data_IF_946986016783
#
_entry.id   IF_946986016783
#
_cell.length_a   1.000
_cell.length_b   1.000
_cell.length_c   1.000
_cell.angle_alpha   90.00
_cell.angle_beta   90.00
_cell.angle_gamma   90.00
#
_symmetry.space_group_name_H-M   'P 1'
#
loop_
_entity.id
_entity.type
_entity.pdbx_description
1 polymer ?
#
# COMPACT_ATOMS: atom_id res chain seq x y z
N UNK A 1 -27.12 -11.71 -4.07
CA UNK A 1 -25.60 -11.73 -3.53
C UNK A 1 -25.13 -10.77 -2.51
N UNK A 2 -24.80 -10.40 -1.75
CA UNK A 2 -24.06 -9.27 -0.43
C UNK A 2 -23.23 -8.67 -1.92
N UNK A 3 -23.60 -7.54 -1.87
CA UNK A 3 -22.35 -6.79 -3.04
C UNK A 3 -20.97 -6.35 -1.87
N UNK A 4 -20.22 -6.20 -2.44
CA UNK A 4 -18.88 -5.73 -1.76
C UNK A 4 -19.33 -3.70 -1.61
N UNK A 5 -18.85 -3.39 -0.17
CA UNK A 5 -19.40 -1.87 0.12
C UNK A 5 -17.40 -1.22 -0.27
N UNK A 6 -17.46 -0.61 -0.77
CA UNK A 6 -16.43 0.27 -0.77
C UNK A 6 -16.45 1.93 -1.13
N UNK A 7 -15.74 2.35 0.18
CA UNK A 7 -15.24 3.62 -0.32
C UNK A 7 -14.38 4.35 0.12
N UNK A 8 -13.17 4.92 -0.80
CA UNK A 8 -12.47 5.30 -0.51
C UNK A 8 -12.04 6.88 -0.91
N UNK A 9 -11.57 7.23 -0.03
CA UNK A 9 -11.49 9.55 -0.58
C UNK A 9 -10.13 10.11 -0.13
N UNK A 10 -9.52 10.92 -0.27
CA UNK A 10 -8.68 11.85 -0.09
C UNK A 10 -8.63 12.71 1.24
N UNK A 11 -7.80 12.71 1.66
CA UNK A 11 -7.97 13.73 3.06
C UNK A 11 -6.88 14.44 2.70
N UNK A 12 -6.55 16.35 2.45
CA UNK A 12 -5.75 16.77 1.95
C UNK A 12 -5.22 17.84 2.99
N UNK A 13 -5.77 17.36 4.56
CA UNK A 13 -5.32 18.67 5.60
C UNK A 13 -3.94 18.39 5.84
N UNK A 14 -2.92 17.47 5.80
CA UNK A 14 -1.50 17.30 6.03
C UNK A 14 -0.78 17.95 4.60
N UNK A 15 -1.21 16.54 4.06
CA UNK A 15 -1.09 16.17 2.27
C UNK A 15 -1.82 15.58 1.85
N UNK A 16 -2.19 15.32 -0.11
CA UNK A 16 -3.17 14.41 0.00
C UNK A 16 -2.42 12.86 -0.01
N UNK A 17 -3.40 12.29 1.26
CA UNK A 17 -3.87 11.22 1.85
C UNK A 17 -4.64 10.37 1.56
N UNK A 18 -4.80 9.15 1.12
CA UNK A 18 -6.17 8.33 0.78
C UNK A 18 -6.23 7.10 2.19
N UNK A 19 -8.02 7.42 1.69
CA UNK A 19 -8.51 6.57 3.07
C UNK A 19 -9.20 5.27 1.93
N UNK A 20 -9.22 4.49 3.17
CA UNK A 20 -10.22 3.48 2.65
C UNK A 20 -11.34 2.80 3.77
N UNK A 21 -12.80 2.57 3.52
CA UNK A 21 -13.28 1.56 3.92
C UNK A 21 -14.29 0.99 3.36
N UNK A 22 -14.08 -0.43 4.02
CA UNK A 22 -14.47 -1.26 2.88
C UNK A 22 -15.32 -2.80 3.69
N UNK A 23 -16.28 -3.31 3.12
CA UNK A 23 -16.96 -4.41 3.69
C UNK A 23 -16.54 -5.42 2.65
N UNK A 24 -16.28 -6.14 2.74
CA UNK A 24 -16.08 -7.33 1.69
C UNK A 24 -16.49 -8.69 2.55
N UNK A 25 -17.08 -9.17 1.36
CA UNK A 25 -17.88 -10.56 1.58
C UNK A 25 -16.32 -11.74 1.24
N UNK A 26 -16.38 -11.71 -0.23
CA UNK A 26 -15.86 -12.98 -1.13
C UNK A 26 -14.23 -12.36 -1.93
N UNK A 27 -14.36 -11.10 -1.52
CA UNK A 27 -12.82 -10.54 -2.24
C UNK A 27 -11.46 -10.90 -1.63
N UNK A 28 -10.59 -11.22 -2.42
CA UNK A 28 -9.34 -11.34 -2.84
C UNK A 28 -8.39 -10.46 -3.49
N UNK A 29 -7.65 -9.93 -2.78
CA UNK A 29 -6.45 -8.59 -2.88
C UNK A 29 -5.67 -10.01 -3.27
N UNK A 30 -4.83 -9.99 -4.75
CA UNK A 30 -3.72 -10.52 -5.37
C UNK A 30 -2.78 -9.93 -4.93
N UNK A 31 -1.48 -10.48 -4.80
CA UNK A 31 -0.32 -9.89 -4.58
C UNK A 31 -0.09 -8.54 -4.98
N UNK A 32 0.75 -7.34 -4.16
CA UNK A 32 0.15 -6.00 -4.55
C UNK A 32 1.62 -5.42 -3.55
N UNK A 33 1.47 -3.91 -3.44
CA UNK A 33 2.53 -3.14 -2.77
C UNK A 33 1.93 -1.95 -2.94
N UNK A 34 2.39 -0.92 -1.70
CA UNK A 34 2.55 0.36 -1.83
C UNK A 34 3.42 1.44 -1.59
N UNK A 35 3.81 2.38 -2.21
CA UNK A 35 4.81 3.54 -1.89
C UNK A 35 4.95 3.61 -0.45
N UNK A 36 3.59 4.12 0.10
CA UNK A 36 3.05 4.63 1.53
C UNK A 36 3.27 3.52 2.53
N UNK A 37 3.03 3.79 3.60
CA UNK A 37 2.61 2.50 4.83
C UNK A 37 1.09 2.47 4.30
N UNK A 38 1.25 1.62 5.03
CA UNK A 38 -1.04 1.08 4.76
C UNK A 38 -0.79 0.53 6.44
N UNK A 39 -2.06 1.22 7.16
CA UNK A 39 -2.22 1.45 8.17
C UNK A 39 -3.59 2.03 8.32
N UNK A 40 -4.23 0.57 9.31
CA UNK A 40 -5.66 0.12 9.54
C UNK A 40 -6.04 -0.58 10.55
N UNK A 41 -7.20 -1.18 10.79
CA UNK A 41 -7.86 -1.26 11.95
C UNK A 41 -9.19 -2.37 11.23
N UNK A 42 -9.37 -3.91 11.28
CA UNK A 42 -10.81 -4.59 11.41
C UNK A 42 -11.54 -4.31 12.52
N UNK A 43 -13.08 -4.35 11.98
CA UNK A 43 -13.92 -3.78 12.23
C UNK A 43 -14.59 -4.77 12.42
N UNK A 44 -15.28 -5.85 11.40
CA UNK A 44 -16.00 -7.08 11.61
C UNK A 44 -15.09 -7.99 10.61
N UNK A 45 -15.25 -9.41 11.38
CA UNK A 45 -14.66 -10.63 10.76
C UNK A 45 -13.66 -10.70 11.02
N UNK A 46 -12.48 -10.91 10.42
CA UNK A 46 -11.66 -11.60 10.00
C UNK A 46 -11.21 -11.26 8.30
N UNK A 47 -9.49 -10.78 8.36
CA UNK A 47 -8.57 -10.60 7.69
C UNK A 47 -7.41 -12.03 7.14
N UNK A 48 -7.48 -12.90 6.49
CA UNK A 48 -6.09 -13.63 6.41
C UNK A 48 -5.18 -12.71 5.45
N UNK A 49 -4.46 -12.29 5.83
CA UNK A 49 -3.03 -11.77 5.36
C UNK A 49 -1.94 -11.86 4.73
N UNK A 50 -1.16 -12.01 4.01
CA UNK A 50 0.52 -12.57 4.26
C UNK A 50 1.11 -11.45 3.12
N UNK A 51 2.36 -11.56 4.13
CA UNK A 51 3.49 -10.42 3.13
C UNK A 51 4.67 -11.95 2.51
N UNK A 52 4.97 -11.54 1.56
CA UNK A 52 5.83 -11.81 0.42
C UNK A 52 5.81 -13.38 0.93
N UNK A 53 6.71 -14.40 1.23
CA UNK A 53 6.56 -16.00 1.91
C UNK A 53 6.80 -16.34 2.85
N UNK A 54 6.04 -15.32 3.74
CA UNK A 54 5.92 -15.54 5.19
C UNK A 54 4.33 -16.58 5.19
N UNK A 55 4.05 -17.19 6.50
CA UNK A 55 3.16 -17.72 6.62
C UNK A 55 1.89 -16.66 6.94
N UNK A 56 1.05 -17.03 6.44
CA UNK A 56 -0.07 -15.91 6.58
C UNK A 56 -0.97 -15.79 7.85
N UNK A 57 -1.02 -14.37 8.15
CA UNK A 57 -1.77 -14.39 9.83
C UNK A 57 -2.86 -13.99 9.37
N UNK A 58 -3.40 -13.79 10.58
CA UNK A 58 -5.21 -13.77 10.83
C UNK A 58 -4.79 -12.71 11.77
N UNK A 59 -5.81 -11.46 11.13
CA UNK A 59 -5.88 -10.17 11.30
C UNK A 59 -7.54 -10.17 11.69
N UNK A 60 -7.90 -10.47 13.21
CA UNK A 60 -8.91 -10.46 13.90
C UNK A 60 -9.62 -8.81 14.56
N UNK A 61 -10.98 -9.09 14.13
CA UNK A 61 -11.78 -7.97 15.05
C UNK A 61 -11.22 -7.14 16.16
N UNK A 62 -10.99 -5.96 16.08
CA UNK A 62 -10.17 -5.63 16.79
C UNK A 62 -8.72 -5.02 16.88
N UNK A 63 -8.03 -5.34 15.93
CA UNK A 63 -6.67 -5.39 15.62
C UNK A 63 -6.41 -4.02 14.53
N UNK A 64 -5.34 -3.60 14.99
CA UNK A 64 -4.54 -2.81 14.33
C UNK A 64 -3.80 -4.03 12.65
N UNK A 65 -3.86 -3.45 11.69
CA UNK A 65 -2.98 -3.83 10.46
C UNK A 65 -1.81 -2.66 10.46
N UNK A 66 -0.53 -3.27 10.23
CA UNK A 66 0.71 -1.94 9.65
C UNK A 66 1.25 -3.01 8.50
N UNK A 67 1.85 -2.35 7.60
CA UNK A 67 2.09 -2.51 6.19
C UNK A 67 3.31 -1.48 5.74
N UNK A 68 4.66 -2.12 5.69
CA UNK A 68 5.45 -1.35 5.15
C UNK A 68 5.56 -0.76 4.26
N UNK A 69 5.90 0.69 3.72
CA UNK A 69 6.46 0.92 2.66
C UNK A 69 6.84 -0.12 1.43
N UNK A 70 6.55 -0.44 0.23
CA UNK A 70 7.15 -1.22 -0.75
C UNK A 70 7.28 -2.91 -0.06
N UNK A 71 6.26 -2.73 0.66
CA UNK A 71 6.02 -4.16 1.31
C UNK A 71 4.86 -5.75 0.21
N UNK A 72 5.53 -6.19 -0.77
CA UNK A 72 4.56 -7.68 -1.08
C UNK A 72 3.36 -8.18 -0.14
N UNK A 73 2.22 -7.67 -0.41
CA UNK A 73 1.21 -8.79 0.47
C UNK A 73 0.27 -8.81 -0.46
N UNK A 74 -0.92 -10.20 0.44
CA UNK A 74 -1.69 -10.20 -0.29
C UNK A 74 -2.72 -10.21 1.18
N UNK A 75 -4.53 -10.28 0.99
CA UNK A 75 -5.26 -10.30 1.97
C UNK A 75 -6.61 -10.88 1.03
N UNK A 76 -7.36 -11.60 1.87
CA UNK A 76 -8.89 -12.40 2.07
C UNK A 76 -9.36 -12.26 3.20
N UNK A 77 -10.58 -12.80 2.92
CA UNK A 77 -11.63 -13.25 3.82
C UNK A 77 -10.59 -14.63 5.23
N UNK A 78 -10.76 -14.23 6.42
CA UNK A 78 -10.34 -15.09 7.28
C UNK A 78 -11.74 -15.66 7.95
N UNK A 79 -12.44 -15.09 7.28
CA UNK A 79 -14.01 -15.97 8.23
C UNK A 79 -15.14 -15.59 7.06
N UNK A 80 -16.12 -16.93 7.29
CA UNK A 80 -16.92 -17.09 6.06
C UNK A 80 -17.98 -16.17 5.60
N UNK A 81 -17.92 -15.34 6.93
CA UNK A 81 -18.66 -13.40 6.83
C UNK A 81 -17.69 -12.56 6.80
N UNK A 82 -16.98 -12.87 5.74
CA UNK A 82 -15.99 -11.76 5.44
C UNK A 82 -15.36 -10.54 6.30
N UNK A 83 -14.92 -9.54 6.16
CA UNK A 83 -14.74 -8.84 7.08
C UNK A 83 -14.49 -7.22 6.27
N UNK A 84 -14.82 -6.85 7.84
CA UNK A 84 -14.96 -4.90 7.25
C UNK A 84 -13.48 -4.01 7.73
N UNK A 85 -13.24 -3.28 7.03
CA UNK A 85 -11.76 -2.86 7.99
C UNK A 85 -11.57 -1.30 7.18
N UNK A 86 -10.91 -0.72 7.90
CA UNK A 86 -10.64 1.10 7.48
C UNK A 86 -9.22 0.84 7.29
N UNK A 87 -9.23 1.56 6.29
CA UNK A 87 -7.54 1.70 5.97
C UNK A 87 -7.11 3.01 5.80
N UNK A 88 -5.77 3.83 5.90
CA UNK A 88 -5.16 5.24 6.11
C UNK A 88 -3.68 4.76 5.20
N UNK A 89 -3.23 5.59 4.41
CA UNK A 89 -1.65 5.41 3.55
C UNK A 89 -0.86 6.54 3.71
N UNK A 90 -0.35 7.26 4.69
CA UNK A 90 0.08 7.94 4.65
C UNK A 90 1.53 7.53 3.73
N UNK A 91 2.23 8.75 3.33
CA UNK A 91 3.54 9.20 2.12
C UNK A 91 4.67 8.20 3.56
N UNK A 92 5.22 8.03 2.99
CA UNK A 92 6.93 8.13 3.64
C UNK A 92 6.97 9.65 4.46
N UNK A 93 7.09 10.37 3.43
CA UNK A 93 7.12 11.84 3.89
C UNK A 93 6.54 12.35 4.51
N UNK A 94 5.39 12.13 4.82
CA UNK A 94 4.57 12.33 5.79
C UNK A 94 4.95 11.98 7.61
N UNK A 95 5.37 10.42 7.40
CA UNK A 95 5.71 10.40 8.53
C UNK A 95 7.18 10.68 9.06
N UNK A 96 7.90 10.66 7.75
CA UNK A 96 9.29 11.62 8.31
C UNK A 96 9.13 12.51 8.99
N UNK A 97 8.63 13.83 8.32
CA UNK A 97 8.12 15.08 8.77
C UNK A 97 7.96 14.81 10.36
N UNK A 98 6.47 13.89 10.54
CA UNK A 98 5.54 13.63 11.86
C UNK A 98 6.70 13.57 12.72
N UNK A 99 7.93 12.98 12.29
CA UNK A 99 9.05 12.18 13.40
C UNK A 99 9.98 12.70 13.32
N UNK A 100 10.21 14.00 12.96
CA UNK A 100 11.89 14.80 12.28
C UNK A 100 12.14 14.90 13.90
N UNK A 101 11.41 15.14 14.85
CA UNK A 101 11.63 15.67 16.07
C UNK A 101 12.66 14.41 16.97
N UNK A 102 12.06 13.07 16.86
CA UNK A 102 12.56 12.00 17.07
C UNK A 102 13.85 10.99 16.47
N UNK A 103 14.14 12.05 14.90
CA UNK A 103 15.90 11.54 14.46
C UNK A 103 15.18 9.99 14.17
N UNK A 104 14.23 9.66 13.85
CA UNK A 104 13.57 8.47 13.01
C UNK A 104 13.51 8.45 11.52
N UNK A 105 14.80 7.71 11.52
CA UNK A 105 14.73 7.45 9.79
C UNK A 105 13.91 6.30 9.87
N UNK A 106 13.35 6.17 8.24
CA UNK A 106 12.47 5.31 7.78
C UNK A 106 11.93 4.17 8.75
N UNK A 107 11.09 4.55 10.14
CA UNK A 107 10.58 3.38 10.85
C UNK A 107 9.84 2.37 10.03
N UNK A 108 9.84 1.44 10.66
CA UNK A 108 9.45 0.24 10.42
C UNK A 108 8.83 -1.13 11.55
N UNK A 109 7.76 -1.87 10.85
CA UNK A 109 7.55 -2.52 11.57
C UNK A 109 7.67 -3.99 11.12
N UNK A 110 7.82 -4.73 12.75
CA UNK A 110 8.54 -6.15 12.51
C UNK A 110 6.93 -6.94 12.24
N UNK A 111 5.95 -6.65 12.72
CA UNK A 111 5.10 -7.48 12.74
C UNK A 111 3.53 -6.68 12.10
N UNK A 112 2.81 -7.50 11.51
CA UNK A 112 1.49 -6.99 10.77
C UNK A 112 0.56 -6.65 11.42
N UNK A 113 0.39 -7.02 12.60
CA UNK A 113 -0.77 -6.99 13.20
C UNK A 113 -0.80 -6.23 14.74
N UNK A 114 -1.38 -5.36 15.32
CA UNK A 114 -1.00 -5.08 16.68
C UNK A 114 -2.64 -4.70 17.28
N UNK A 115 -1.72 -5.32 19.13
CA UNK A 115 -3.09 -5.01 19.57
C UNK A 115 -2.74 -4.01 20.12
N UNK A 116 -3.79 -2.81 20.50
CA UNK A 116 -3.41 -1.93 21.00
C UNK A 116 -4.99 -1.04 21.14
N UNK A 117 -6.24 -1.15 21.99
CA UNK A 117 -7.52 -0.68 22.36
C UNK A 117 -7.12 1.28 22.00
N UNK A 118 -5.78 1.56 22.67
CA UNK A 118 -5.89 2.80 22.67
C UNK A 118 -5.88 3.63 20.93
N UNK A 119 -4.68 2.68 20.59
CA UNK A 119 -4.63 3.41 19.15
C UNK A 119 -5.89 2.70 18.13
N UNK A 120 -6.27 1.44 18.42
CA UNK A 120 -7.60 1.37 17.78
C UNK A 120 -8.65 2.32 17.94
N UNK A 121 -9.18 2.92 19.38
CA UNK A 121 -10.26 3.88 18.85
C UNK A 121 -9.62 5.13 18.79
N UNK A 122 -8.31 5.70 18.50
CA UNK A 122 -7.88 6.67 17.88
C UNK A 122 -7.44 6.42 16.53
N UNK A 123 -7.15 5.57 16.02
CA UNK A 123 -7.42 5.65 14.25
C UNK A 123 -8.87 5.52 14.08
N UNK A 124 -10.16 5.10 14.54
CA UNK A 124 -11.21 4.88 14.55
C UNK A 124 -11.46 6.86 14.26
N UNK A 125 -11.29 7.27 15.19
CA UNK A 125 -11.45 8.68 15.36
C UNK A 125 -11.19 9.62 14.22
N UNK A 126 -9.49 9.69 14.15
CA UNK A 126 -9.41 10.29 12.92
C UNK A 126 -9.57 9.94 11.68
N UNK A 127 -10.40 8.64 11.04
CA UNK A 127 -10.87 8.42 10.33
C UNK A 127 -12.16 8.62 9.88
N UNK A 128 -12.47 8.74 11.09
CA UNK A 128 -14.36 9.21 11.29
C UNK A 128 -14.22 10.97 10.93
N UNK A 129 -13.17 11.75 11.76
CA UNK A 129 -13.23 12.91 11.08
C UNK A 129 -12.94 13.63 9.76
N UNK A 130 -11.73 12.60 9.20
CA UNK A 130 -11.63 12.40 7.38
C UNK A 130 -12.96 12.19 7.27
N UNK A 131 -13.44 11.53 7.34
CA UNK A 131 -14.67 11.22 6.23
C UNK A 131 -15.69 11.91 6.76
N UNK A 132 -16.02 12.84 7.79
CA UNK A 132 -16.89 14.03 7.47
C UNK A 132 -16.68 15.17 7.91
N UNK A 133 -15.47 15.53 7.13
CA UNK A 133 -14.75 16.61 6.90
C UNK A 133 -14.71 17.88 8.28
N UNK A 134 -14.50 16.97 9.11
CA UNK A 134 -14.03 17.52 10.42
C UNK A 134 -13.38 18.94 10.35
N UNK A 135 -13.03 20.33 11.46
CA UNK A 135 -12.35 20.86 11.14
C UNK A 135 -10.97 20.73 10.61
N UNK A 136 -10.03 21.47 10.16
CA UNK A 136 -8.84 21.57 9.33
C UNK A 136 -7.97 20.90 10.51
N UNK A 137 -7.78 21.77 11.57
CA UNK A 137 -7.03 21.69 12.74
C UNK A 137 -7.44 20.38 13.46
N UNK A 138 -8.45 19.72 13.63
CA UNK A 138 -8.89 18.59 14.15
C UNK A 138 -8.28 17.36 13.18
N UNK A 139 -8.71 17.36 12.15
CA UNK A 139 -7.91 16.11 10.74
C UNK A 139 -6.28 15.85 11.15
N UNK A 140 -5.55 17.35 11.04
CA UNK A 140 -4.37 17.71 11.62
C UNK A 140 -3.60 17.12 12.74
N UNK A 141 -4.50 17.16 13.94
CA UNK A 141 -3.85 17.16 15.02
C UNK A 141 -4.10 15.54 15.42
N UNK A 142 -5.17 15.46 14.97
CA UNK A 142 -5.92 13.56 15.02
C UNK A 142 -4.66 12.82 14.47
N UNK A 143 -4.43 13.13 13.07
CA UNK A 143 -3.50 12.32 12.06
C UNK A 143 -1.98 12.43 12.75
N UNK A 144 -1.20 13.40 13.20
CA UNK A 144 -0.04 14.03 13.84
C UNK A 144 0.02 13.34 15.44
N UNK A 145 -1.38 12.83 15.70
CA UNK A 145 -0.68 12.28 17.16
C UNK A 145 -0.98 10.62 17.10
N UNK A 146 -1.57 10.36 16.24
CA UNK A 146 -1.76 9.09 15.79
C UNK A 146 -0.38 8.35 15.60
N UNK A 147 -0.01 8.87 14.42
CA UNK A 147 1.04 8.66 13.75
C UNK A 147 2.15 8.97 14.60
N UNK A 148 2.61 9.46 16.01
CA UNK A 148 3.64 9.79 16.65
C UNK A 148 3.26 8.16 17.79
N UNK A 149 2.10 8.12 18.39
CA UNK A 149 1.89 7.21 18.88
C UNK A 149 2.16 5.52 18.40
N UNK A 150 1.64 5.56 17.17
CA UNK A 150 1.78 4.68 16.52
C UNK A 150 3.26 3.83 16.55
N UNK A 151 3.86 5.19 16.01
CA UNK A 151 5.41 4.79 15.58
C UNK A 151 5.74 4.83 16.75
N UNK A 152 5.32 5.78 17.76
CA UNK A 152 6.32 5.31 19.03
C UNK A 152 6.70 4.05 19.78
N UNK A 153 5.09 3.64 19.47
CA UNK A 153 4.57 2.40 20.61
C UNK A 153 5.46 1.14 19.95
N UNK A 154 5.47 1.20 18.27
CA UNK A 154 4.94 -0.11 17.98
C UNK A 154 6.24 -0.37 16.78
N UNK A 155 6.85 0.93 16.12
CA UNK A 155 7.85 1.03 15.37
C UNK A 155 9.37 0.56 15.89
N UNK A 156 10.05 -0.13 15.34
CA UNK A 156 11.29 0.24 15.36
C UNK A 156 11.98 0.60 14.69
N UNK A 157 12.75 2.05 15.48
CA UNK A 157 13.74 3.07 14.21
C UNK A 157 14.90 2.39 14.32
N UNK A 158 15.54 2.22 13.09
CA UNK A 158 16.73 2.06 12.52
C UNK A 158 17.54 2.56 13.02
N UNK A 159 18.24 2.55 13.96
CA UNK A 159 19.49 3.86 14.57
C UNK A 159 20.54 2.42 13.59
N UNK A 160 21.08 2.87 11.64
CA UNK A 160 21.38 2.24 10.88
C UNK A 160 21.96 0.74 10.91
N UNK A 161 20.48 -0.21 11.25
CA UNK A 161 20.58 -1.20 11.48
C UNK A 161 20.50 -1.79 9.39
N UNK A 162 21.61 -2.29 9.49
CA UNK A 162 21.43 -3.21 7.60
C UNK A 162 20.10 -3.49 7.14
N UNK A 163 19.63 -2.97 6.52
CA UNK A 163 18.70 -4.02 5.77
C UNK A 163 18.95 -4.91 5.34
N UNK A 164 18.32 -6.36 6.17
CA UNK A 164 18.52 -7.40 5.69
C UNK A 164 19.30 -7.24 4.45
N UNK A 165 20.59 -7.51 3.59
CA UNK A 165 21.41 -7.28 2.22
C UNK A 165 20.25 -7.99 1.20
N UNK A 166 19.58 -7.61 0.81
CA UNK A 166 18.98 -7.66 -0.57
C UNK A 166 20.54 -8.59 -1.48
N UNK A 167 19.96 -9.30 -1.97
CA UNK A 167 20.85 -9.05 -2.63
C UNK A 167 21.60 -8.13 -3.97
N UNK A 168 22.53 -7.40 -4.13
CA UNK A 168 22.47 -6.75 -5.16
C UNK A 168 22.19 -6.72 -6.35
N UNK A 169 21.83 -7.67 -6.88
CA UNK A 169 21.10 -8.22 -8.07
C UNK A 169 19.72 -7.89 -7.83
N UNK A 170 18.90 -8.07 -6.88
CA UNK A 170 17.46 -7.88 -6.29
C UNK A 170 17.60 -6.30 -6.36
N UNK A 171 18.02 -5.85 -5.83
CA UNK A 171 18.08 -4.03 -5.40
C UNK A 171 18.32 -3.37 -6.75
N UNK A 172 19.36 -4.10 -7.29
CA UNK A 172 19.51 -3.01 -8.62
C UNK A 172 18.08 -3.20 -9.65
N UNK A 173 17.82 -4.58 -9.76
CA UNK A 173 16.74 -4.86 -10.65
C UNK A 173 15.42 -4.14 -10.46
N UNK A 174 15.30 -3.69 -8.75
CA UNK A 174 13.99 -3.12 -8.24
C UNK A 174 14.32 -2.03 -8.62
N UNK A 175 15.40 -1.10 -8.22
CA UNK A 175 15.66 -0.02 -8.82
C UNK A 175 15.67 0.43 -10.23
N UNK A 176 15.90 -0.58 -11.54
CA UNK A 176 15.85 -0.55 -12.59
C UNK A 176 14.06 -0.27 -13.00
N UNK A 177 13.47 -1.27 -12.08
CA UNK A 177 11.96 -0.88 -12.22
C UNK A 177 11.54 0.07 -12.04
N UNK A 178 11.51 0.57 -11.35
CA UNK A 178 11.66 2.24 -10.20
C UNK A 178 11.84 3.24 -11.09
N UNK A 179 13.24 3.01 -12.04
CA UNK A 179 13.16 4.70 -12.50
C UNK A 179 12.68 4.21 -13.96
N UNK A 180 12.85 3.22 -14.44
CA UNK A 180 12.19 2.97 -16.07
C UNK A 180 10.67 2.14 -15.91
N UNK A 181 9.73 2.82 -14.92
CA UNK A 181 8.65 1.92 -14.78
C UNK A 181 7.37 2.35 -15.81
N UNK A 182 7.82 4.05 -16.88
CA UNK A 182 7.30 3.96 -17.68
C UNK A 182 7.40 3.60 -19.11
N UNK A 183 8.56 2.94 -19.29
CA UNK A 183 9.25 2.08 -20.51
C UNK A 183 9.00 0.94 -20.54
N UNK A 184 9.37 0.84 -22.12
CA UNK A 184 9.16 -0.78 -22.23
C UNK A 184 10.49 -1.26 -21.46
N UNK A 185 10.54 -2.19 -20.40
CA UNK A 185 11.67 -3.04 -19.81
C UNK A 185 11.83 -4.30 -20.16
N UNK A 186 12.93 -5.21 -20.70
CA UNK A 186 12.65 -6.43 -20.99
C UNK A 186 13.14 -7.16 -19.64
N UNK A 187 12.74 -8.48 -19.70
CA UNK A 187 13.89 -9.32 -18.57
C UNK A 187 14.91 -9.40 -18.86
N UNK A 188 15.59 -9.40 -20.40
CA UNK A 188 16.59 -9.31 -20.88
C UNK A 188 17.54 -8.34 -20.85
N UNK A 189 17.11 -6.72 -20.42
CA UNK A 189 17.75 -5.97 -19.94
C UNK A 189 18.18 -6.05 -18.66
N UNK A 190 17.36 -6.29 -17.87
CA UNK A 190 17.05 -6.62 -16.34
C UNK A 190 17.96 -7.16 -16.11
N UNK A 191 18.60 -8.78 -17.27
CA UNK A 191 19.54 -9.68 -16.87
C UNK A 191 21.22 -9.18 -17.32
N UNK A 192 21.12 -8.48 -18.20
CA UNK A 192 22.17 -7.85 -19.20
C UNK A 192 22.78 -6.81 -17.52
N UNK A 193 21.95 -5.87 -17.20
CA UNK A 193 22.50 -5.06 -16.17
C UNK A 193 23.03 -4.98 -14.74
N UNK A 194 21.86 -6.29 -14.61
CA UNK A 194 22.51 -7.21 -12.67
C UNK A 194 23.46 -8.43 -13.43
N UNK A 195 23.77 -8.39 -14.55
CA UNK A 195 25.20 -9.69 -15.15
C UNK A 195 24.72 -11.23 -14.33
N UNK A 196 23.24 -11.55 -14.67
CA UNK A 196 23.11 -12.59 -14.02
C UNK A 196 21.79 -13.17 -15.35
N UNK A 197 21.59 -14.22 -15.65
CA UNK A 197 20.77 -15.21 -16.45
C UNK A 197 19.35 -14.23 -16.19
N UNK A 198 18.29 -14.66 -17.25
CA UNK A 198 16.86 -13.94 -16.82
C UNK A 198 16.02 -14.76 -16.50
N UNK A 199 16.46 -16.41 -16.13
CA UNK A 199 16.14 -16.67 -15.26
C UNK A 199 16.42 -16.75 -13.74
N UNK A 200 17.44 -16.32 -13.64
CA UNK A 200 18.24 -15.83 -12.11
C UNK A 200 17.66 -14.91 -11.71
N UNK A 201 16.84 -13.64 -12.46
CA UNK A 201 16.78 -12.88 -12.41
C UNK A 201 14.64 -12.84 -11.40
N UNK A 202 14.32 -13.15 -12.55
CA UNK A 202 12.78 -13.81 -12.23
C UNK A 202 13.19 -14.63 -10.75
N UNK A 203 13.50 -15.65 -10.44
CA UNK A 203 13.72 -16.47 -9.10
C UNK A 203 14.43 -15.66 -8.09
N UNK A 204 15.45 -15.28 -8.58
CA UNK A 204 16.14 -14.38 -7.23
C UNK A 204 15.22 -12.90 -6.77
N UNK A 205 14.68 -12.67 -7.63
CA UNK A 205 13.51 -11.17 -7.41
C UNK A 205 12.42 -11.40 -6.74
N UNK A 206 11.71 -12.86 -7.34
CA UNK A 206 10.60 -13.21 -6.62
C UNK A 206 10.51 -13.95 -5.46
N UNK A 207 11.76 -14.50 -4.98
CA UNK A 207 12.23 -14.77 -3.85
C UNK A 207 12.56 -14.60 -2.61
N UNK A 208 12.87 -12.81 -3.32
CA UNK A 208 13.11 -11.91 -2.48
C UNK A 208 12.09 -10.69 -1.87
N UNK A 209 11.69 -10.58 -3.28
CA UNK A 209 9.97 -9.32 -3.08
C UNK A 209 9.04 -9.90 -3.03
N UNK A 210 8.80 -11.72 -3.35
CA UNK A 210 7.47 -11.88 -3.59
C UNK A 210 6.30 -11.52 -4.97
N UNK A 211 6.79 -11.64 -5.35
CA UNK A 211 6.61 -10.87 -6.73
C UNK A 211 7.37 -11.12 -7.82
N UNK A 212 6.91 -11.73 -9.45
CA UNK A 212 7.88 -11.55 -10.44
C UNK A 212 8.02 -9.94 -10.74
N UNK A 213 8.99 -10.06 -11.72
CA UNK A 213 9.52 -8.31 -11.91
C UNK A 213 8.53 -7.64 -12.68
N UNK A 214 7.70 -8.58 -14.01
CA UNK A 214 6.86 -7.92 -14.30
C UNK A 214 5.50 -7.46 -13.31
N UNK A 215 5.26 -8.25 -12.97
CA UNK A 215 3.92 -7.59 -11.65
C UNK A 215 4.55 -6.98 -10.68
N UNK A 216 5.63 -6.55 -9.98
CA UNK A 216 6.01 -5.31 -9.52
C UNK A 216 6.25 -4.36 -10.54
N UNK A 217 6.45 -4.39 -11.47
CA UNK A 217 6.55 -2.83 -12.61
C UNK A 217 4.92 -2.90 -12.83
N UNK A 218 3.95 -4.01 -13.17
CA UNK A 218 2.62 -3.45 -13.10
C UNK A 218 2.03 -2.90 -11.60
N UNK A 219 2.51 -3.39 -10.65
CA UNK A 219 2.01 -2.48 -9.32
C UNK A 219 2.68 -1.15 -9.08
N UNK A 220 3.96 -0.92 -9.61
CA UNK A 220 4.36 0.32 -9.11
C UNK A 220 3.65 1.33 -10.53
N UNK A 221 3.07 1.17 -11.68
CA UNK A 221 2.30 1.31 -13.06
C UNK A 221 1.13 2.16 -12.32
N UNK A 222 0.17 1.37 -11.39
CA UNK A 222 -0.85 1.63 -10.45
C UNK A 222 -0.81 2.22 -9.83
N UNK A 223 0.41 2.29 -8.99
CA UNK A 223 0.66 3.47 -7.97
C UNK A 223 0.63 4.88 -8.28
N UNK A 224 1.30 5.20 -9.72
CA UNK A 224 1.63 6.13 -10.16
C UNK A 224 -0.11 6.65 -11.16
N UNK A 225 -0.75 5.52 -11.51
CA UNK A 225 -1.96 5.83 -12.36
C UNK A 225 -2.79 6.63 -11.59
N UNK A 226 -3.04 6.17 -9.80
CA UNK A 226 -3.85 6.80 -8.78
C UNK A 226 -3.36 8.11 -8.78
N UNK A 227 -2.33 8.50 -9.01
CA UNK A 227 -1.78 9.67 -8.18
C UNK A 227 -2.56 10.76 -9.83
N UNK A 228 -2.08 10.40 -11.45
CA UNK A 228 -2.67 11.13 -11.92
C UNK A 228 -4.19 11.28 -12.43
N UNK A 229 -4.53 9.76 -11.90
CA UNK A 229 -6.44 9.72 -11.91
C UNK A 229 -7.08 10.79 -10.94
N UNK A 230 -6.45 11.00 -10.01
CA UNK A 230 -6.99 12.03 -8.76
C UNK A 230 -6.46 13.37 -9.44
N UNK A 231 -5.40 13.87 -10.20
CA UNK A 231 -5.09 14.95 -10.83
C UNK A 231 -6.16 15.04 -12.05
N UNK A 232 -7.26 14.30 -12.19
CA UNK A 232 -7.89 14.30 -13.39
C UNK A 232 -7.75 14.19 -14.98
N UNK A 233 -6.83 13.33 -14.68
CA UNK A 233 -6.00 13.51 -16.34
C UNK A 233 -7.21 12.19 -17.15
N UNK A 234 -7.39 12.44 -18.14
CA UNK A 234 -8.05 11.10 -19.07
C UNK A 234 -7.40 10.10 -18.78
N UNK A 235 -8.23 8.71 -19.16
CA UNK A 235 -7.81 7.74 -18.66
C UNK A 235 -6.47 7.04 -19.78
N UNK A 236 -6.70 7.46 -20.70
CA UNK A 236 -5.88 7.38 -21.91
C UNK A 236 -5.18 7.57 -21.66
N UNK A 237 -4.69 8.58 -21.59
CA UNK A 237 -3.64 9.74 -21.34
C UNK A 237 -2.76 9.02 -19.74
N UNK A 238 -3.63 8.73 -18.95
CA UNK A 238 -3.18 7.56 -17.74
C UNK A 238 -2.12 6.06 -18.15
N UNK A 239 -3.30 5.86 -18.96
CA UNK A 239 -2.54 4.22 -19.39
C UNK A 239 -1.10 4.43 -20.39
N UNK A 240 -1.19 5.52 -21.20
CA UNK A 240 0.30 6.40 -21.72
C UNK A 240 1.13 6.58 -21.01
N UNK A 241 1.19 7.82 -20.00
CA UNK A 241 1.72 7.82 -19.01
C UNK A 241 2.27 7.04 -18.12
N UNK A 242 2.10 5.90 -17.76
CA UNK A 242 2.14 4.73 -16.79
C UNK A 242 2.44 3.95 -18.00
N UNK A 243 2.63 3.84 -19.08
CA UNK A 243 3.09 2.46 -20.01
C UNK A 243 2.72 1.21 -19.56
N UNK A 244 1.14 1.52 -19.94
CA UNK A 244 0.31 0.65 -20.39
C UNK A 244 0.01 1.04 -21.65
N UNK A 245 -0.36 -0.22 -22.13
CA UNK A 245 -0.50 -0.12 -24.24
C UNK A 245 -1.84 0.03 -24.40
N UNK A 246 -2.76 0.77 -23.72
CA UNK A 246 -3.88 1.19 -23.72
C UNK A 246 -4.95 1.16 -22.37
N UNK A 247 -5.77 2.19 -22.61
CA UNK A 247 -6.87 2.26 -21.25
C UNK A 247 -7.28 1.23 -20.83
N UNK A 248 -7.98 0.07 -21.67
CA UNK A 248 -8.57 -1.11 -21.05
C UNK A 248 -7.64 -2.32 -20.54
N UNK A 249 -6.48 -1.83 -20.77
CA UNK A 249 -5.17 -2.95 -20.14
C UNK A 249 -4.85 -2.41 -18.60
N UNK A 250 -4.55 -0.89 -18.90
CA UNK A 250 -5.02 -0.03 -17.55
C UNK A 250 -6.29 -0.50 -16.39
N UNK A 251 -7.33 -0.19 -17.01
CA UNK A 251 -8.76 -0.75 -16.11
C UNK A 251 -8.63 -2.15 -15.77
N UNK A 252 -8.34 -3.53 -16.43
CA UNK A 252 -8.12 -4.46 -15.94
C UNK A 252 -7.13 -4.97 -14.75
N UNK A 253 -6.13 -3.98 -15.07
CA UNK A 253 -5.14 -4.14 -13.83
C UNK A 253 -5.53 -3.52 -13.03
N UNK A 254 -5.86 -1.72 -12.84
CA UNK A 254 -6.49 -1.11 -11.75
C UNK A 254 -7.42 -2.21 -10.86
N UNK A 255 -8.30 -1.82 -11.48
CA UNK A 255 -9.58 -3.22 -11.03
C UNK A 255 -8.79 -3.79 -9.94
N UNK A 256 -8.20 -5.25 -11.07
CA UNK A 256 -7.73 -6.10 -10.41
C UNK A 256 -6.73 -6.00 -8.55
N UNK A 257 -6.17 -4.76 -8.65
CA UNK A 257 -5.44 -4.78 -7.46
C UNK A 257 -5.88 -3.89 -6.85
N UNK A 258 -7.06 -2.84 -7.07
CA UNK A 258 -7.83 -1.69 -6.09
C UNK A 258 -8.94 -2.35 -6.05
N UNK A 259 -9.62 -3.59 -5.98
CA UNK A 259 -11.03 -3.22 -6.28
C UNK A 259 -11.71 -2.80 -6.98
N UNK A 260 -11.55 -1.39 -7.18
CA UNK A 260 -12.33 -0.37 -8.22
C UNK A 260 -11.61 -0.19 -9.55
N UNK A 261 -12.65 0.07 -10.25
CA UNK A 261 -12.60 0.61 -11.54
C UNK A 261 -11.79 1.95 -11.61
N UNK A 262 -11.01 2.78 -12.74
CA UNK A 262 -10.29 3.85 -12.35
C UNK A 262 -11.25 5.07 -12.27
N UNK A 263 -12.56 4.46 -13.04
CA UNK A 263 -13.44 5.64 -13.24
C UNK A 263 -14.87 6.08 -11.76
N UNK A 264 -14.23 4.43 -11.09
CA UNK A 264 -14.87 4.80 -9.90
C UNK A 264 -13.89 5.09 -8.68
N UNK A 265 -12.51 5.08 -9.10
CA UNK A 265 -11.82 5.51 -8.08
C UNK A 265 -11.57 7.18 -8.04
N UNK A 266 -11.86 7.43 -9.40
CA UNK A 266 -11.92 9.30 -9.90
C UNK A 266 -12.97 9.69 -9.01
N UNK A 267 -14.25 8.92 -9.52
CA UNK A 267 -15.33 9.70 -7.97
C UNK A 267 -15.12 9.93 -6.59
N UNK A 268 -14.53 8.67 -6.14
CA UNK A 268 -14.62 8.79 -4.66
C UNK A 268 -13.49 9.49 -4.05
N UNK A 269 -12.33 9.85 -5.35
CA UNK A 269 -11.15 10.66 -4.68
C UNK A 269 -11.35 12.00 -4.50
N UNK A 270 -13.01 12.61 -4.89
CA UNK A 270 -13.63 13.86 -5.30
C UNK A 270 -14.16 14.51 -3.52
#
# INVERSE_FOLDING_TARGET
MPSNQIRMWTDSALEPVEYLSADYQDFAFPPHLHDGYGIGVIERGAQRFRSGQQSPVLMPKGTLCVINPGMVHEGRAGTDGGWRYRMFYPSQNLVARTLADEGARAPSFDGHVLQDDALYLQFQALHRASQQAADLLERESRTLMFLRELFARHARVDVAAGSLRQPRTVSLVRQMLHDGCTAPLSIGDLAVEAGVSETQVIRSFTAAIGLAPHAYLVALRIERAKVLIRRGHALADVADRTGFSDQSHLSRHFKRITSLTPGQFAKEGR
#
